data_IF_870895757326
#
_entry.id   IF_870895757326
#
_cell.length_a   1.000
_cell.length_b   1.000
_cell.length_c   1.000
_cell.angle_alpha   90.00
_cell.angle_beta   90.00
_cell.angle_gamma   90.00
#
_symmetry.space_group_name_H-M   'P 1'
#
loop_
_entity.id
_entity.type
_entity.pdbx_description
1 polymer ?
#
# COMPACT_ATOMS: atom_id res chain seq x y z
N UNK A 1 24.00 32.63 7.42
CA UNK A 1 22.12 31.39 7.52
C UNK A 1 22.53 29.83 7.00
N UNK A 2 22.87 29.56 7.95
CA UNK A 2 23.57 28.09 7.92
C UNK A 2 22.91 26.86 6.80
N UNK A 3 23.51 26.47 5.93
CA UNK A 3 22.50 25.26 5.24
C UNK A 3 22.52 23.97 6.37
N UNK A 4 21.24 23.40 6.03
CA UNK A 4 20.88 22.80 6.37
C UNK A 4 21.10 21.05 5.45
N UNK A 5 21.56 20.30 5.80
CA UNK A 5 21.81 19.36 4.79
C UNK A 5 20.93 18.56 5.21
N UNK A 6 19.89 18.32 3.72
CA UNK A 6 18.88 17.65 3.78
C UNK A 6 20.01 16.11 3.57
N UNK A 7 19.18 15.11 4.20
CA UNK A 7 19.43 13.73 3.82
C UNK A 7 18.13 13.10 3.17
N UNK A 8 18.49 12.25 2.41
CA UNK A 8 18.02 11.84 1.59
C UNK A 8 17.27 11.20 0.98
N UNK A 9 16.27 11.42 -0.38
CA UNK A 9 15.38 10.62 -0.93
C UNK A 9 16.33 9.54 -1.78
N UNK A 10 16.15 8.59 -1.76
CA UNK A 10 17.46 7.49 -2.42
C UNK A 10 16.10 6.71 -3.16
N UNK A 11 16.45 6.28 -4.11
CA UNK A 11 15.92 4.83 -4.68
C UNK A 11 16.85 3.82 -4.90
N UNK A 12 16.11 3.06 -4.98
CA UNK A 12 16.63 1.34 -5.11
C UNK A 12 16.12 0.76 -6.54
N UNK A 13 17.19 0.70 -8.01
CA UNK A 13 16.80 0.06 -9.28
C UNK A 13 15.53 -1.30 -9.09
N UNK A 14 14.86 -1.25 -9.90
CA UNK A 14 13.87 -2.52 -10.12
C UNK A 14 14.85 -3.59 -10.25
N UNK A 15 15.99 -3.42 -10.62
CA UNK A 15 16.48 -4.24 -10.90
C UNK A 15 17.53 -5.26 -10.01
N UNK A 16 17.45 -4.33 -9.01
CA UNK A 16 18.41 -4.96 -7.90
C UNK A 16 17.61 -5.22 -6.42
N UNK A 17 17.82 -6.36 -5.42
CA UNK A 17 16.84 -7.33 -4.20
C UNK A 17 16.84 -5.75 -3.63
N UNK A 18 15.29 -5.25 -3.53
CA UNK A 18 15.42 -3.97 -2.42
C UNK A 18 15.49 -3.80 -1.21
N UNK A 19 15.25 -5.31 -0.48
CA UNK A 19 15.10 -5.72 0.87
C UNK A 19 16.78 -5.50 1.57
N UNK A 20 17.59 -6.44 0.41
CA UNK A 20 19.33 -6.34 1.14
C UNK A 20 19.52 -5.41 0.24
N UNK A 21 19.45 -4.09 -0.56
CA UNK A 21 20.21 -3.36 -0.82
C UNK A 21 19.60 -2.23 0.52
N UNK A 22 18.42 -1.95 1.12
CA UNK A 22 17.99 -1.42 2.08
C UNK A 22 18.80 -1.53 3.71
N UNK A 23 18.64 -3.20 3.44
CA UNK A 23 20.06 -3.69 4.73
C UNK A 23 20.95 -3.18 4.85
N UNK A 24 22.28 -3.31 3.76
CA UNK A 24 22.98 -2.87 3.48
C UNK A 24 23.83 -1.55 3.27
N UNK A 25 22.66 -0.55 3.39
CA UNK A 25 22.43 0.64 3.56
C UNK A 25 22.86 0.51 4.80
N UNK A 26 21.53 0.14 5.92
CA UNK A 26 21.65 0.35 7.29
C UNK A 26 22.44 -0.20 8.05
N UNK A 27 23.38 -1.43 7.22
CA UNK A 27 24.06 -1.96 8.24
C UNK A 27 25.76 -1.17 7.81
N UNK A 28 25.82 0.11 6.69
CA UNK A 28 27.11 0.23 6.14
C UNK A 28 26.93 2.38 6.99
N UNK A 29 26.04 2.55 7.72
CA UNK A 29 25.27 3.66 8.08
C UNK A 29 25.96 3.20 9.84
N UNK A 30 26.82 4.27 10.26
CA UNK A 30 27.62 4.35 11.40
C UNK A 30 27.65 5.53 12.24
N UNK A 31 26.37 6.59 11.69
CA UNK A 31 26.64 8.08 12.86
C UNK A 31 25.40 7.40 13.69
N UNK A 32 24.51 6.50 13.47
CA UNK A 32 23.85 6.46 14.52
C UNK A 32 23.97 5.17 15.13
N UNK A 33 23.80 4.65 16.63
CA UNK A 33 23.76 2.75 16.91
C UNK A 33 22.54 2.65 15.80
N UNK A 34 22.31 1.38 16.00
CA UNK A 34 21.68 0.45 14.42
C UNK A 34 20.57 0.35 15.80
N UNK A 35 20.36 0.25 16.72
CA UNK A 35 19.23 0.37 17.57
C UNK A 35 17.98 1.83 17.39
N UNK A 36 18.94 2.73 17.19
CA UNK A 36 18.27 3.92 17.25
C UNK A 36 17.17 4.05 16.21
N UNK A 37 17.29 3.42 15.57
CA UNK A 37 16.56 3.26 13.71
C UNK A 37 15.51 2.79 14.13
N UNK A 38 14.52 3.73 13.69
CA UNK A 38 12.79 3.57 12.85
C UNK A 38 12.71 3.61 11.63
N UNK A 39 12.36 2.13 11.52
CA UNK A 39 12.28 1.49 9.71
C UNK A 39 10.76 0.97 9.58
N UNK A 40 10.08 2.00 8.64
CA UNK A 40 9.15 1.93 7.72
C UNK A 40 9.09 1.64 7.00
N UNK A 41 7.96 0.05 6.44
CA UNK A 41 7.92 -0.96 5.40
C UNK A 41 6.59 -0.97 5.47
N UNK A 42 6.47 -1.39 3.94
CA UNK A 42 4.98 -1.49 3.50
C UNK A 42 4.39 -2.24 4.11
N UNK A 43 4.47 -3.42 4.16
CA UNK A 43 4.08 -4.14 4.52
C UNK A 43 4.25 -5.29 5.62
N UNK A 44 4.15 -6.28 6.97
CA UNK A 44 4.48 -7.16 7.75
C UNK A 44 5.69 -8.04 6.94
N UNK A 45 4.94 -8.41 5.53
CA UNK A 45 5.96 -9.22 4.97
C UNK A 45 7.49 -8.89 4.19
N UNK A 46 7.21 -7.17 4.48
CA UNK A 46 8.31 -6.19 3.83
C UNK A 46 9.40 -6.46 5.46
N UNK A 47 8.50 -6.67 6.57
CA UNK A 47 9.27 -6.09 7.57
C UNK A 47 9.94 -7.78 8.28
N UNK A 48 9.41 -8.65 8.10
CA UNK A 48 9.84 -9.80 8.10
C UNK A 48 11.34 -10.38 6.98
N UNK A 49 11.08 -9.99 6.02
CA UNK A 49 11.79 -10.11 5.11
C UNK A 49 13.30 -9.10 5.20
N UNK A 50 13.12 -7.72 5.90
CA UNK A 50 14.22 -7.34 6.64
C UNK A 50 14.81 -7.90 7.54
N UNK A 51 14.19 -8.39 8.65
CA UNK A 51 14.67 -9.34 9.48
C UNK A 51 15.45 -10.31 9.19
N UNK A 52 15.07 -10.88 7.96
CA UNK A 52 15.38 -12.56 7.58
C UNK A 52 16.34 -12.15 7.34
N UNK A 53 16.51 -10.80 5.96
CA UNK A 53 18.09 -10.54 5.66
C UNK A 53 19.13 -9.74 6.58
N UNK A 54 18.75 -9.28 7.35
CA UNK A 54 19.71 -9.20 8.58
C UNK A 54 20.25 -10.05 9.34
N UNK A 55 19.76 -11.07 9.68
CA UNK A 55 19.92 -12.18 10.14
C UNK A 55 21.35 -12.97 9.33
N UNK A 56 20.80 -13.05 8.16
CA UNK A 56 21.60 -13.78 7.02
C UNK A 56 23.31 -13.19 6.94
N UNK A 57 22.79 -11.49 6.95
CA UNK A 57 24.34 -10.92 6.65
C UNK A 57 25.09 -10.65 8.11
N UNK A 58 24.35 -10.57 9.57
CA UNK A 58 24.82 -10.66 10.47
C UNK A 58 25.00 -11.89 11.46
N UNK A 59 26.27 -12.45 10.64
CA UNK A 59 26.14 -14.44 10.76
C UNK A 59 27.14 -14.16 12.31
N UNK A 60 28.07 -13.22 13.23
CA UNK A 60 28.58 -13.63 14.21
C UNK A 60 28.62 -12.80 15.09
N UNK A 61 27.60 -11.49 15.14
CA UNK A 61 27.25 -10.72 16.18
C UNK A 61 25.92 -10.27 16.46
N UNK A 62 26.15 -10.24 18.06
CA UNK A 62 24.31 -10.00 18.72
C UNK A 62 24.40 -8.51 18.29
N UNK A 63 23.49 -8.21 17.44
CA UNK A 63 23.04 -7.06 17.03
C UNK A 63 21.40 -6.71 17.79
N UNK A 64 21.24 -5.73 18.15
CA UNK A 64 19.73 -5.03 18.46
C UNK A 64 19.20 -4.63 17.64
N UNK A 65 18.01 -4.43 17.21
CA UNK A 65 17.50 -4.72 16.23
C UNK A 65 16.76 -3.70 15.99
N UNK A 66 16.42 -2.53 15.37
CA UNK A 66 16.04 -1.33 15.26
C UNK A 66 14.62 -1.15 15.62
N UNK A 67 13.69 -0.53 15.79
CA UNK A 67 12.51 -0.12 15.48
C UNK A 67 11.39 -0.45 13.88
N UNK A 68 11.46 -1.70 13.61
CA UNK A 68 10.81 -1.88 12.21
C UNK A 68 9.37 -2.07 12.75
N UNK A 69 8.34 -1.25 11.56
CA UNK A 69 7.39 -0.88 11.92
C UNK A 69 6.80 -0.98 10.38
N UNK A 70 5.24 -1.80 9.97
CA UNK A 70 4.72 -2.16 8.95
C UNK A 70 3.84 -0.91 9.02
N UNK A 71 3.13 -0.10 7.29
CA UNK A 71 2.63 0.75 7.49
C UNK A 71 1.17 0.44 7.15
N UNK A 72 1.13 -0.73 6.68
CA UNK A 72 -0.47 -1.07 5.83
C UNK A 72 -1.39 -1.89 7.06
N UNK A 73 -0.57 -2.42 8.04
CA UNK A 73 -0.73 -3.23 8.76
C UNK A 73 -0.63 -3.47 10.19
N UNK A 74 -0.74 -2.13 10.50
CA UNK A 74 0.16 -1.91 12.04
C UNK A 74 -1.01 -1.89 12.67
N UNK A 75 -1.05 -2.98 13.83
CA UNK A 75 -1.75 -3.83 15.00
C UNK A 75 -2.74 -2.60 15.71
N UNK A 76 -3.44 -2.36 15.73
CA UNK A 76 -4.25 -1.52 16.96
C UNK A 76 -3.67 -1.16 18.49
N UNK A 77 -3.30 -2.44 18.62
CA UNK A 77 -2.19 -2.53 20.18
C UNK A 77 -0.81 -2.15 19.70
N UNK A 78 0.37 -2.13 18.67
CA UNK A 78 1.36 -1.95 18.32
C UNK A 78 1.54 -0.48 17.94
N UNK A 79 0.36 0.49 17.40
CA UNK A 79 0.43 1.38 17.26
C UNK A 79 0.18 2.91 18.80
N UNK A 80 -0.78 1.65 19.04
CA UNK A 80 -0.75 2.26 20.89
C UNK A 80 0.33 2.13 22.11
N UNK A 81 0.74 0.92 21.57
CA UNK A 81 2.13 0.90 22.06
C UNK A 81 3.52 1.40 22.01
N UNK A 82 3.87 1.81 20.49
CA UNK A 82 5.34 2.52 19.96
C UNK A 82 5.58 3.76 19.71
N UNK A 83 3.82 5.01 20.00
CA UNK A 83 3.70 6.27 20.00
C UNK A 83 2.35 6.87 19.82
N UNK A 84 1.79 6.09 20.38
CA UNK A 84 0.26 6.69 21.01
C UNK A 84 0.25 7.32 22.31
N UNK A 85 0.81 6.88 23.30
CA UNK A 85 0.74 7.32 24.76
C UNK A 85 -0.91 7.42 24.85
N UNK A 86 -1.29 8.79 25.93
CA UNK A 86 -1.99 9.08 26.37
C UNK A 86 -3.24 9.47 25.16
N UNK A 87 -2.66 10.42 24.19
CA UNK A 87 -3.67 10.49 23.14
C UNK A 87 -4.38 9.52 22.46
N UNK A 88 -3.47 8.07 22.48
CA UNK A 88 -3.74 6.89 21.61
C UNK A 88 -4.98 6.77 22.23
N UNK A 89 -5.41 6.24 23.51
CA UNK A 89 -6.22 6.04 24.34
C UNK A 89 -7.65 7.02 24.20
N UNK A 90 -7.14 8.24 23.60
CA UNK A 90 -8.57 9.06 23.76
C UNK A 90 -9.32 8.69 22.10
N UNK A 91 -8.66 7.94 21.72
CA UNK A 91 -9.47 7.91 20.24
C UNK A 91 -10.49 7.02 20.52
N UNK A 92 -11.66 6.96 19.63
CA UNK A 92 -12.73 6.13 19.81
C UNK A 92 -12.45 4.70 19.02
N UNK A 93 -12.84 3.87 19.72
CA UNK A 93 -12.89 2.63 19.21
C UNK A 93 -13.18 2.12 17.82
N UNK A 94 -12.44 1.48 16.93
CA UNK A 94 -12.99 1.26 15.44
C UNK A 94 -14.36 0.50 15.56
N UNK A 95 -15.43 0.90 14.62
CA UNK A 95 -16.19 0.27 14.68
C UNK A 95 -16.26 -1.43 14.16
N UNK A 96 -16.49 -2.52 14.38
CA UNK A 96 -16.64 -3.83 14.18
C UNK A 96 -17.70 -4.17 12.81
N UNK A 97 -17.01 -4.58 12.10
CA UNK A 97 -17.40 -5.20 10.85
C UNK A 97 -18.80 -5.91 10.94
N UNK A 98 -19.88 -6.24 11.77
CA UNK A 98 -20.99 -7.00 11.79
C UNK A 98 -21.64 -5.51 12.30
N UNK A 99 -21.47 -4.77 13.29
CA UNK A 99 -22.09 -3.40 14.03
C UNK A 99 -22.36 -2.61 12.62
N UNK A 100 -20.98 -2.05 12.17
CA UNK A 100 -20.92 -1.45 10.70
C UNK A 100 -21.84 -1.71 9.76
N UNK A 101 -21.97 -2.99 9.18
CA UNK A 101 -22.80 -3.69 8.29
C UNK A 101 -24.50 -3.52 8.51
N UNK A 102 -24.51 -3.97 9.41
CA UNK A 102 -26.34 -3.42 10.11
C UNK A 102 -26.60 -2.31 10.17
N UNK A 103 -26.12 -1.09 11.22
CA UNK A 103 -26.59 0.03 10.85
C UNK A 103 -26.12 0.66 9.86
N UNK A 104 -25.84 0.39 8.74
CA UNK A 104 -25.69 0.68 7.32
C UNK A 104 -26.65 0.04 6.96
N UNK A 105 -27.40 -1.24 7.02
CA UNK A 105 -28.25 -1.85 5.97
C UNK A 105 -29.62 -1.36 6.94
N UNK A 106 -29.70 -0.92 8.29
CA UNK A 106 -30.96 0.03 8.62
C UNK A 106 -30.91 1.68 8.32
N UNK A 107 -29.81 2.23 8.21
CA UNK A 107 -29.99 3.38 7.58
C UNK A 107 -30.22 3.73 5.98
N UNK A 108 -29.89 2.41 4.97
CA UNK A 108 -30.30 2.32 3.62
C UNK A 108 -32.12 1.73 3.81
N UNK A 109 -32.41 1.34 4.73
CA UNK A 109 -33.98 0.96 5.47
C UNK A 109 -34.84 1.71 4.92
N UNK A 110 -34.31 3.17 5.14
CA UNK A 110 -35.02 4.47 4.96
C UNK A 110 -35.44 5.02 4.36
N UNK A 111 -34.44 4.31 3.19
CA UNK A 111 -34.31 4.77 1.59
C UNK A 111 -35.61 3.97 0.61
N UNK A 112 -36.33 4.45 -0.12
CA UNK A 112 -36.80 3.87 -0.86
C UNK A 112 -36.08 4.46 -2.58
N UNK A 113 -36.30 3.51 -3.48
CA UNK A 113 -35.56 3.36 -4.59
C UNK A 113 -36.97 2.85 -5.82
N UNK A 114 -37.61 4.03 -6.05
CA UNK A 114 -38.82 3.80 -6.96
C UNK A 114 -40.00 3.01 -6.18
N UNK A 115 -40.06 3.26 -4.95
CA UNK A 115 -41.70 3.06 -4.39
C UNK A 115 -41.22 1.52 -3.81
N UNK A 116 -40.27 0.52 -4.45
CA UNK A 116 -39.48 -0.74 -3.96
C UNK A 116 -38.86 -0.49 -2.75
N UNK A 117 -39.11 -1.72 -1.92
CA UNK A 117 -38.45 -1.79 -0.64
C UNK A 117 -37.34 -2.72 -1.29
N UNK A 118 -35.82 -2.57 -0.52
CA UNK A 118 -34.85 -3.28 -0.37
C UNK A 118 -35.25 -4.69 0.48
N UNK A 119 -34.92 -5.46 -0.33
CA UNK A 119 -35.01 -6.93 0.88
C UNK A 119 -33.52 -6.86 1.87
N UNK A 120 -33.74 -7.95 2.75
CA UNK A 120 -32.46 -7.67 3.82
C UNK A 120 -31.69 -8.31 3.79
N UNK A 121 -31.09 -8.71 2.27
CA UNK A 121 -30.51 -9.59 1.49
C UNK A 121 -29.49 -8.00 0.44
N UNK A 122 -30.27 -7.88 -0.01
CA UNK A 122 -29.93 -6.37 -1.27
C UNK A 122 -29.57 -5.56 -0.21
N UNK A 123 -30.13 -4.72 1.27
CA UNK A 123 -29.47 -3.74 1.96
C UNK A 123 -27.66 -4.17 2.50
N UNK A 124 -28.03 -5.48 2.76
CA UNK A 124 -26.69 -5.79 3.46
C UNK A 124 -26.04 -6.05 2.39
N UNK A 125 -25.66 -6.42 1.05
CA UNK A 125 -25.00 -6.22 -0.31
C UNK A 125 -24.39 -4.76 -0.30
N UNK A 126 -25.51 -4.36 -0.31
CA UNK A 126 -25.64 -2.18 -0.99
C UNK A 126 -24.66 -1.50 0.40
N UNK A 127 -24.98 -1.94 1.56
CA UNK A 127 -24.03 -1.61 2.90
C UNK A 127 -22.80 -1.74 2.76
N UNK A 128 -22.67 -3.21 2.10
CA UNK A 128 -21.05 -3.80 1.95
C UNK A 128 -20.11 -2.55 0.91
N UNK A 129 -20.74 -2.24 0.03
CA UNK A 129 -20.45 -1.69 -0.92
C UNK A 129 -20.21 -0.22 -0.80
N UNK A 130 -21.35 0.38 0.00
CA UNK A 130 -20.98 1.54 0.58
C UNK A 130 -19.67 1.64 1.93
N UNK A 131 -19.50 0.44 2.64
CA UNK A 131 -18.37 0.58 2.85
C UNK A 131 -16.67 0.96 2.73
N UNK A 132 -17.32 0.34 1.53
CA UNK A 132 -15.65 0.09 0.51
C UNK A 132 -15.75 1.73 0.39
N UNK A 133 -17.00 2.50 -0.10
CA UNK A 133 -16.78 3.42 -0.83
C UNK A 133 -16.29 4.71 0.66
N UNK A 134 -17.16 4.85 1.66
CA UNK A 134 -16.59 5.46 2.93
C UNK A 134 -15.04 4.97 3.31
N UNK A 135 -14.78 3.78 3.34
CA UNK A 135 -13.34 3.59 3.72
C UNK A 135 -12.23 4.05 2.39
N UNK A 136 -12.62 4.22 1.49
CA UNK A 136 -12.16 4.76 0.50
C UNK A 136 -11.62 6.18 0.44
N UNK A 137 -13.30 7.03 0.58
CA UNK A 137 -13.03 8.27 1.13
C UNK A 137 -12.60 9.17 2.41
N UNK A 138 -12.67 8.20 3.54
CA UNK A 138 -11.85 8.17 4.57
C UNK A 138 -10.46 7.64 4.44
N UNK A 139 -9.81 7.20 3.71
CA UNK A 139 -8.45 6.72 3.30
C UNK A 139 -7.80 7.65 2.72
N UNK A 140 -8.53 8.42 2.16
CA UNK A 140 -7.55 9.84 0.70
C UNK A 140 -8.32 11.00 1.93
N UNK A 141 -8.66 11.08 3.04
CA UNK A 141 -8.95 12.54 4.10
C UNK A 141 -10.25 12.77 3.48
N UNK A 142 -10.66 12.63 2.56
CA UNK A 142 -12.05 13.20 2.24
C UNK A 142 -13.36 13.16 3.13
N UNK A 143 -13.73 14.50 2.76
CA UNK A 143 -14.96 14.57 3.95
C UNK A 143 -16.47 13.75 3.46
N UNK A 144 -17.04 13.10 3.99
CA UNK A 144 -17.89 12.18 3.55
C UNK A 144 -19.25 13.66 2.80
N UNK A 145 -18.96 14.80 3.13
CA UNK A 145 -19.99 15.89 2.67
C UNK A 145 -19.83 16.18 1.07
N UNK A 146 -18.77 15.33 0.77
CA UNK A 146 -18.11 15.46 -0.87
C UNK A 146 -19.09 14.65 -1.81
N UNK A 147 -19.84 13.80 -1.13
CA UNK A 147 -20.58 12.78 -1.46
C UNK A 147 -21.98 13.66 -2.13
N UNK A 148 -22.60 14.91 -1.52
CA UNK A 148 -23.84 15.32 -1.62
C UNK A 148 -23.15 16.25 -3.57
N UNK A 149 -21.70 16.27 -3.73
CA UNK A 149 -21.80 17.10 -4.81
C UNK A 149 -21.02 16.23 -6.10
N UNK A 150 -21.67 15.16 -5.54
CA UNK A 150 -21.15 13.78 -6.50
C UNK A 150 -22.34 13.87 -7.77
N UNK A 151 -22.18 15.07 -9.07
CA UNK A 151 -22.83 14.92 -10.00
C UNK A 151 -22.23 14.64 -11.40
N UNK A 152 -22.83 13.75 -12.05
CA UNK A 152 -22.63 13.20 -13.48
C UNK A 152 -23.17 13.75 -14.67
N UNK A 153 -21.91 15.10 -15.06
CA UNK A 153 -22.48 15.64 -16.54
C UNK A 153 -22.38 14.86 -17.56
N UNK A 154 -23.03 13.33 -17.42
CA UNK A 154 -23.22 12.56 -18.82
C UNK A 154 -24.34 12.25 -18.59
N UNK A 155 -25.52 13.26 -19.82
CA UNK A 155 -26.96 12.96 -19.86
C UNK A 155 -27.06 11.29 -20.24
N UNK A 156 -27.12 10.51 -19.33
CA UNK A 156 -28.47 9.12 -19.60
C UNK A 156 -28.86 8.96 -18.13
N UNK A 157 -30.43 9.34 -18.46
CA UNK A 157 -31.30 9.02 -17.16
C UNK A 157 -30.91 10.41 -16.38
N UNK A 158 -31.36 11.37 -16.21
CA UNK A 158 -31.67 12.54 -15.14
C UNK A 158 -32.13 11.65 -13.64
N UNK A 159 -32.91 10.85 -13.90
CA UNK A 159 -33.65 10.31 -13.16
C UNK A 159 -32.90 9.58 -12.18
N UNK A 160 -32.55 8.30 -12.33
CA UNK A 160 -31.79 7.58 -12.12
C UNK A 160 -30.78 8.27 -11.13
N UNK A 161 -29.85 9.39 -11.81
CA UNK A 161 -28.38 9.65 -10.95
C UNK A 161 -29.08 10.90 -9.49
N UNK A 162 -30.68 11.44 -10.16
CA UNK A 162 -31.20 12.11 -8.72
C UNK A 162 -30.81 11.04 -7.62
N UNK A 163 -31.86 10.09 -7.86
CA UNK A 163 -31.84 8.68 -6.69
C UNK A 163 -30.17 7.93 -5.89
N UNK A 164 -29.62 8.29 -7.01
CA UNK A 164 -28.23 7.76 -6.58
C UNK A 164 -27.62 9.06 -5.45
N UNK A 165 -27.96 10.34 -6.06
CA UNK A 165 -27.70 11.56 -5.67
C UNK A 165 -28.38 11.74 -3.95
N UNK A 166 -29.26 11.18 -4.05
CA UNK A 166 -30.71 11.37 -2.96
C UNK A 166 -29.52 10.45 -2.20
N UNK A 167 -29.46 9.12 -2.25
CA UNK A 167 -28.90 8.10 -1.26
C UNK A 167 -27.54 8.19 -1.03
N UNK A 168 -26.45 8.84 -1.78
CA UNK A 168 -25.38 9.81 -1.21
C UNK A 168 -25.51 10.90 -0.43
N UNK A 169 -26.38 11.47 -0.41
CA UNK A 169 -26.20 12.61 0.55
C UNK A 169 -26.75 12.23 1.56
N UNK A 170 -27.74 10.82 2.40
CA UNK A 170 -28.35 10.93 3.02
C UNK A 170 -27.39 10.13 3.93
N UNK A 171 -26.17 8.89 3.36
CA UNK A 171 -24.81 8.74 3.89
C UNK A 171 -24.16 9.69 4.43
N UNK A 172 -23.97 10.99 3.56
CA UNK A 172 -22.97 12.07 3.80
C UNK A 172 -23.52 12.47 5.69
N UNK A 173 -25.13 12.56 5.65
CA UNK A 173 -25.84 13.61 6.62
C UNK A 173 -25.28 12.33 7.68
N UNK A 174 -26.11 11.63 8.07
CA UNK A 174 -26.20 10.59 8.96
C UNK A 174 -25.41 9.70 9.15
N UNK A 175 -24.42 9.31 8.74
CA UNK A 175 -23.70 8.55 9.45
C UNK A 175 -22.53 9.11 10.86
N UNK A 176 -21.76 9.78 9.96
CA UNK A 176 -21.28 10.36 11.31
C UNK A 176 -21.78 10.52 12.32
N UNK A 177 -23.44 11.16 12.21
CA UNK A 177 -24.20 11.24 13.63
C UNK A 177 -23.93 10.00 14.39
N UNK A 178 -24.24 8.92 13.71
CA UNK A 178 -24.48 6.91 13.93
C UNK A 178 -23.36 6.98 14.41
N UNK A 179 -21.85 7.58 14.21
CA UNK A 179 -21.00 7.30 14.69
C UNK A 179 -20.53 7.79 16.15
N UNK A 180 -20.96 8.73 16.16
CA UNK A 180 -20.82 9.86 16.96
C UNK A 180 -21.99 8.78 18.45
N UNK A 181 -22.94 8.42 18.08
CA UNK A 181 -23.90 8.05 19.15
C UNK A 181 -22.61 6.20 19.60
N UNK A 182 -22.33 5.94 18.88
CA UNK A 182 -22.00 4.54 18.50
C UNK A 182 -20.28 4.75 19.68
N UNK A 183 -20.01 6.21 19.75
CA UNK A 183 -18.83 6.69 20.35
C UNK A 183 -17.73 6.03 19.79
N UNK A 184 -17.79 5.92 18.53
CA UNK A 184 -16.58 4.94 17.19
C UNK A 184 -16.36 5.86 16.25
N UNK A 185 -15.24 5.01 15.54
CA UNK A 185 -14.64 5.81 14.53
C UNK A 185 -14.67 4.76 12.99
N UNK A 186 -15.37 5.00 11.93
CA UNK A 186 -15.10 4.09 10.96
C UNK A 186 -13.53 3.17 11.34
N UNK A 187 -13.58 2.11 10.75
CA UNK A 187 -11.72 1.61 11.04
C UNK A 187 -10.58 2.38 9.65
N UNK A 188 -11.07 2.96 8.59
CA UNK A 188 -10.39 3.54 7.77
C UNK A 188 -9.72 4.93 8.21
N UNK A 189 -10.85 5.65 9.02
CA UNK A 189 -10.86 6.92 9.82
C UNK A 189 -9.57 6.72 11.04
N UNK A 190 -9.85 5.67 11.91
CA UNK A 190 -9.44 5.58 12.98
C UNK A 190 -7.88 4.94 12.96
N UNK A 191 -7.79 4.55 11.56
CA UNK A 191 -6.37 4.42 11.25
C UNK A 191 -5.06 5.31 10.73
N UNK A 192 -6.55 6.48 10.41
CA UNK A 192 -5.74 7.83 9.88
C UNK A 192 -5.48 8.48 11.05
N UNK A 193 -6.21 8.52 12.15
CA UNK A 193 -6.12 9.24 13.39
C UNK A 193 -4.80 8.94 14.02
N UNK A 194 -4.66 7.23 14.47
CA UNK A 194 -3.57 7.20 14.71
C UNK A 194 -2.24 6.75 14.42
N UNK A 195 -2.03 6.75 12.93
CA UNK A 195 -1.06 7.08 11.84
C UNK A 195 -0.37 8.55 12.16
N UNK A 196 -1.86 9.70 12.38
CA UNK A 196 -1.58 11.24 12.63
C UNK A 196 -0.84 11.65 13.87
N UNK A 197 -1.11 11.05 15.02
CA UNK A 197 -0.63 10.74 16.58
C UNK A 197 0.50 10.28 16.42
N UNK A 198 1.02 9.09 15.70
CA UNK A 198 2.16 8.59 15.56
C UNK A 198 3.50 9.18 14.74
N UNK A 199 2.65 10.29 13.81
CA UNK A 199 3.31 11.30 12.74
C UNK A 199 3.75 12.48 13.57
N UNK A 200 2.74 12.65 14.37
CA UNK A 200 3.05 14.08 15.69
C UNK A 200 4.62 13.59 17.01
N UNK A 201 4.32 12.51 16.57
CA UNK A 201 5.62 11.83 18.53
C UNK A 201 6.76 11.94 17.24
N UNK A 202 6.83 12.30 15.92
CA UNK A 202 7.87 11.88 15.00
C UNK A 202 8.49 13.79 15.33
N UNK A 203 8.07 14.57 15.16
CA UNK A 203 7.85 16.23 14.97
C UNK A 203 9.29 16.29 15.70
N UNK A 204 9.85 15.54 16.23
CA UNK A 204 10.93 16.23 17.46
C UNK A 204 11.69 15.41 17.37
N UNK A 205 11.91 13.86 16.89
CA UNK A 205 12.46 12.90 16.93
C UNK A 205 13.88 13.04 16.53
N UNK A 206 15.01 13.09 17.45
CA UNK A 206 16.46 13.41 16.97
C UNK A 206 16.72 11.98 16.95
N UNK A 207 16.10 10.74 16.84
CA UNK A 207 17.17 9.33 16.25
C UNK A 207 16.95 9.20 14.44
N UNK A 208 17.18 8.80 13.74
CA UNK A 208 16.78 7.76 12.26
C UNK A 208 15.88 7.91 12.25
N UNK A 209 15.01 8.14 11.34
CA UNK A 209 13.83 7.47 10.94
C UNK A 209 13.34 7.54 9.37
N UNK A 210 13.96 6.40 8.81
CA UNK A 210 13.61 5.61 7.46
C UNK A 210 12.25 5.15 7.10
N UNK A 211 11.78 5.25 5.93
CA UNK A 211 10.30 5.18 5.20
C UNK A 211 10.65 4.26 3.98
N UNK A 212 10.90 3.21 3.99
CA UNK A 212 11.63 2.36 2.85
C UNK A 212 10.47 1.32 1.86
N UNK A 213 10.10 1.33 0.56
CA UNK A 213 9.63 0.66 -0.07
C UNK A 213 7.72 0.84 -0.76
N UNK A 214 8.04 2.21 0.07
CA UNK A 214 6.22 2.81 -0.55
C UNK A 214 6.29 3.46 -1.46
N UNK A 215 5.18 3.44 -1.98
CA UNK A 215 4.47 3.91 -3.51
C UNK A 215 3.90 5.46 -2.77
N UNK A 216 3.74 5.48 -1.93
CA UNK A 216 2.72 6.64 -1.65
C UNK A 216 1.41 6.67 -2.10
N UNK A 217 0.78 5.40 -2.18
CA UNK A 217 -0.64 5.05 -2.62
C UNK A 217 -1.86 5.46 -1.51
N UNK A 218 -1.21 5.90 -0.44
CA UNK A 218 -2.28 5.87 0.29
C UNK A 218 -1.93 7.52 0.92
N UNK A 219 -2.34 8.47 1.38
CA UNK A 219 -2.46 9.76 1.80
C UNK A 219 -1.89 9.92 3.21
N UNK A 220 -2.65 8.92 4.14
CA UNK A 220 -1.58 9.00 5.31
C UNK A 220 -0.21 8.68 5.11
N UNK A 221 -0.12 7.82 4.34
CA UNK A 221 1.20 7.49 4.44
C UNK A 221 2.59 8.47 3.75
N UNK A 222 2.02 9.02 2.81
CA UNK A 222 2.66 10.35 1.96
C UNK A 222 3.21 11.31 3.03
N UNK A 223 2.06 11.72 4.27
CA UNK A 223 1.99 12.63 4.97
C UNK A 223 2.89 11.95 5.74
N UNK A 224 3.24 10.94 6.31
CA UNK A 224 4.45 10.30 6.99
C UNK A 224 5.66 10.42 5.97
N UNK A 225 5.58 9.74 4.68
CA UNK A 225 7.14 10.25 3.73
C UNK A 225 7.70 11.48 3.67
N UNK A 226 6.66 12.39 4.01
CA UNK A 226 6.59 14.04 3.66
C UNK A 226 7.18 14.54 5.04
N UNK A 227 6.63 13.74 6.22
CA UNK A 227 7.00 14.25 7.42
C UNK A 227 8.98 13.61 7.67
N UNK A 228 8.99 12.56 7.69
CA UNK A 228 10.51 11.87 7.65
C UNK A 228 11.27 12.56 6.28
N UNK A 229 10.99 13.02 4.87
CA UNK A 229 11.74 13.66 4.07
C UNK A 229 12.21 15.23 4.71
N UNK A 230 11.95 15.31 5.84
CA UNK A 230 11.86 16.84 6.57
C UNK A 230 12.37 16.69 7.91
N UNK A 231 12.92 15.72 8.53
CA UNK A 231 13.39 15.26 9.65
C UNK A 231 15.27 15.42 8.94
N UNK A 232 15.81 16.24 10.14
CA UNK A 232 17.54 16.29 10.33
C UNK A 232 18.10 14.76 10.04
N UNK A 233 17.33 14.24 10.29
CA UNK A 233 18.41 12.58 10.53
C UNK A 233 16.91 11.45 9.18
N UNK A 234 16.49 12.02 9.00
CA UNK A 234 15.35 10.81 7.88
C UNK A 234 15.86 10.71 6.19
N UNK A 235 15.27 9.27 6.27
CA UNK A 235 15.74 9.00 4.83
C UNK A 235 14.49 8.21 4.30
N UNK A 236 14.81 8.32 3.14
CA UNK A 236 13.54 7.60 2.14
C UNK A 236 13.59 7.17 1.23
N UNK A 237 13.53 5.99 1.32
CA UNK A 237 13.84 4.75 0.05
C UNK A 237 13.01 4.43 -1.42
N UNK A 238 12.40 4.98 -1.96
CA UNK A 238 11.77 4.67 -3.17
C UNK A 238 11.86 3.52 -4.01
N UNK A 239 10.83 2.59 -4.21
CA UNK A 239 11.42 1.74 -5.01
C UNK A 239 11.23 1.77 -6.43
N UNK A 240 12.25 1.73 -7.01
CA UNK A 240 12.16 1.01 -8.30
C UNK A 240 12.17 3.00 -9.19
N UNK A 241 11.68 3.90 -8.89
CA UNK A 241 12.77 5.05 -9.53
C UNK A 241 12.58 5.33 -10.71
N UNK A 242 11.87 5.75 -12.08
CA UNK A 242 12.82 6.10 -13.37
C UNK A 242 12.88 6.89 -13.41
N UNK A 243 14.28 8.05 -13.64
CA UNK A 243 14.58 9.43 -13.63
C UNK A 243 14.11 9.74 -14.89
N UNK A 244 14.08 10.64 -15.04
CA UNK A 244 14.15 11.22 -16.81
C UNK A 244 12.32 11.18 -17.60
N UNK A 245 11.68 10.70 -16.63
CA UNK A 245 10.48 10.70 -17.45
C UNK A 245 9.30 12.31 -17.34
N UNK A 246 8.72 12.53 -18.11
CA UNK A 246 8.09 13.39 -18.09
C UNK A 246 6.94 13.25 -17.28
N UNK A 247 6.50 13.78 -16.09
CA UNK A 247 5.72 13.84 -15.05
C UNK A 247 4.42 13.91 -15.55
N UNK A 248 3.79 15.06 -16.18
CA UNK A 248 2.25 15.27 -17.04
C UNK A 248 2.06 14.53 -17.84
N UNK A 249 3.00 13.46 -18.45
CA UNK A 249 2.45 12.20 -19.36
C UNK A 249 2.22 11.48 -18.93
N UNK A 250 1.82 11.21 -17.67
CA UNK A 250 1.93 9.74 -17.04
C UNK A 250 0.79 9.31 -16.85
N UNK A 251 -0.46 8.67 -17.83
CA UNK A 251 -1.37 8.07 -17.37
C UNK A 251 -1.75 7.18 -15.75
N UNK A 252 -2.63 7.14 -15.25
CA UNK A 252 -3.15 6.88 -13.97
C UNK A 252 -2.61 5.26 -14.02
N UNK A 253 -2.73 4.44 -15.02
CA UNK A 253 -2.47 3.29 -15.13
C UNK A 253 -0.79 2.98 -15.13
N UNK A 254 0.02 4.16 -15.60
CA UNK A 254 1.51 3.60 -15.40
C UNK A 254 2.01 3.07 -14.43
N UNK A 255 3.30 2.28 -14.52
CA UNK A 255 3.46 1.84 -13.00
C UNK A 255 4.27 2.84 -12.23
N UNK A 256 4.97 3.54 -13.00
CA UNK A 256 5.70 5.18 -12.30
C UNK A 256 4.41 5.97 -11.55
N UNK A 257 3.15 6.41 -12.06
CA UNK A 257 2.48 7.06 -11.95
C UNK A 257 2.47 7.29 -10.15
N UNK A 258 2.32 6.85 -9.27
CA UNK A 258 1.87 6.88 -8.09
C UNK A 258 3.60 7.28 -7.45
N UNK A 259 4.82 6.93 -8.03
CA UNK A 259 5.97 7.55 -7.73
C UNK A 259 5.90 9.50 -7.76
N UNK A 260 5.95 9.51 -9.49
CA UNK A 260 5.86 10.88 -9.81
C UNK A 260 4.73 11.55 -8.55
N UNK A 261 3.78 11.05 -8.61
CA UNK A 261 2.43 11.94 -7.66
C UNK A 261 3.23 12.38 -6.34
N UNK A 262 3.74 11.35 -6.27
CA UNK A 262 4.67 11.34 -4.42
C UNK A 262 5.64 12.26 -4.67
N UNK A 263 6.43 12.39 -5.81
CA UNK A 263 7.59 13.43 -5.71
C UNK A 263 7.03 14.36 -6.04
N UNK A 264 5.95 15.02 -6.90
CA UNK A 264 5.19 16.12 -7.06
C UNK A 264 4.77 16.58 -6.02
N UNK A 265 4.28 15.42 -4.89
CA UNK A 265 3.78 16.27 -3.08
C UNK A 265 4.74 16.62 -2.34
N UNK A 266 5.81 16.39 -3.10
CA UNK A 266 6.96 16.47 -1.89
C UNK A 266 8.11 17.76 -2.48
N UNK A 267 7.36 17.98 -3.49
CA UNK A 267 8.21 19.19 -4.57
C UNK A 267 9.46 18.87 -4.63
N UNK A 268 10.00 17.84 -5.00
CA UNK A 268 11.47 17.00 -5.45
C UNK A 268 11.16 16.72 -6.70
N UNK A 269 12.08 16.84 -7.65
CA UNK A 269 12.71 16.31 -9.17
C UNK A 269 12.86 15.16 -9.08
N UNK A 270 12.11 14.28 -9.69
CA UNK A 270 13.37 12.57 -10.41
C UNK A 270 14.78 12.89 -10.47
N UNK A 271 15.76 13.73 -10.58
CA UNK A 271 16.74 14.11 -10.81
C UNK A 271 17.70 14.13 -8.98
N UNK A 272 16.73 15.00 -8.10
CA UNK A 272 17.61 14.63 -7.00
C UNK A 272 17.65 13.62 -6.35
N UNK A 273 16.58 12.71 -6.80
CA UNK A 273 16.78 11.35 -6.21
C UNK A 273 17.95 10.62 -6.34
N UNK A 274 18.48 10.59 -4.96
CA UNK A 274 19.59 9.38 -5.20
C UNK A 274 19.41 8.15 -5.69
N UNK A 275 20.63 7.50 -6.55
CA UNK A 275 20.45 6.01 -6.50
C UNK A 275 20.87 5.17 -5.20
N UNK A 276 20.54 4.53 -4.64
CA UNK A 276 21.21 3.33 -3.68
C UNK A 276 21.66 2.15 -4.34
N UNK A 277 23.11 1.80 -4.71
CA UNK A 277 23.24 0.93 -5.28
C UNK A 277 24.40 -0.35 -4.12
N UNK A 278 23.92 -1.86 -4.22
CA UNK A 278 24.48 -2.40 -3.05
C UNK A 278 25.93 -2.45 -3.69
N UNK A 279 26.84 -2.92 -2.80
CA UNK A 279 28.33 -3.00 -2.85
C UNK A 279 28.46 -4.64 -4.10
N UNK A 280 27.32 -4.92 -4.68
CA UNK A 280 27.49 -5.85 -5.57
C UNK A 280 26.33 -5.73 -6.40
N UNK A 281 27.12 -5.47 -7.61
CA UNK A 281 25.67 -5.07 -8.58
C UNK A 281 25.18 -6.58 -8.94
N UNK A 282 23.97 -6.72 -9.24
CA UNK A 282 23.11 -7.70 -9.49
C UNK A 282 22.65 -7.28 -10.98
N UNK A 283 23.25 -8.08 -11.93
CA UNK A 283 23.36 -7.61 -13.74
C UNK A 283 21.69 -8.45 -14.17
N UNK A 284 20.30 -7.26 -13.72
CA UNK A 284 19.57 -7.57 -14.20
C UNK A 284 19.33 -6.05 -15.03
N UNK A 285 20.18 -5.68 -16.05
CA UNK A 285 19.96 -4.93 -16.80
C UNK A 285 18.50 -4.97 -17.85
N UNK A 286 18.04 -3.66 -17.51
CA UNK A 286 16.61 -3.93 -18.12
C UNK A 286 15.21 -4.34 -18.05
N UNK A 287 14.35 -4.34 -16.50
CA UNK A 287 13.22 -4.71 -16.26
C UNK A 287 12.57 -3.42 -16.80
N UNK A 288 13.08 -2.30 -16.48
CA UNK A 288 12.17 -1.12 -17.48
C UNK A 288 11.40 -1.28 -18.86
N UNK A 289 12.68 -1.61 -19.78
CA UNK A 289 12.07 -1.80 -21.13
C UNK A 289 10.98 -3.23 -21.41
N UNK A 290 10.84 -3.83 -20.38
CA UNK A 290 9.49 -4.93 -20.57
C UNK A 290 8.63 -4.10 -20.51
N UNK A 291 8.48 -3.20 -20.07
CA UNK A 291 7.24 -2.42 -19.52
C UNK A 291 6.45 -1.48 -20.16
N UNK A 292 7.97 -1.00 -21.45
CA UNK A 292 7.05 0.04 -22.81
C UNK A 292 6.77 -0.96 -24.08
N UNK A 293 7.16 -2.04 -24.18
CA UNK A 293 7.15 -3.34 -25.05
C UNK A 293 5.96 -4.27 -24.98
N UNK A 294 4.45 -4.14 -26.10
CA UNK A 294 3.86 -5.16 -26.30
C UNK A 294 4.66 -6.41 -27.25
N UNK A 295 5.82 -6.13 -27.33
CA UNK A 295 6.23 -7.30 -28.10
C UNK A 295 7.40 -8.00 -27.81
N UNK A 296 7.48 -8.66 -26.64
CA UNK A 296 8.53 -9.45 -26.05
C UNK A 296 8.22 -10.91 -26.89
N UNK A 297 9.27 -10.85 -27.60
CA UNK A 297 9.90 -12.52 -27.92
C UNK A 297 11.10 -13.21 -27.02
N UNK A 298 10.64 -14.34 -26.96
CA UNK A 298 11.99 -15.43 -26.37
C UNK A 298 13.26 -14.41 -26.49
N UNK A 299 14.12 -14.01 -26.12
CA UNK A 299 15.67 -14.02 -25.95
C UNK A 299 15.79 -12.36 -26.21
N UNK A 300 14.93 -11.25 -26.66
CA UNK A 300 15.18 -10.43 -26.64
C UNK A 300 15.07 -8.82 -26.10
N UNK A 301 15.84 -9.48 -24.74
CA UNK A 301 16.65 -8.61 -23.66
C UNK A 301 17.30 -9.42 -22.74
N UNK A 302 18.54 -8.44 -22.27
CA UNK A 302 19.76 -8.99 -21.81
C UNK A 302 19.08 -9.56 -19.96
N UNK A 303 17.49 -9.23 -19.93
CA UNK A 303 16.78 -10.52 -18.86
C UNK A 303 17.32 -12.10 -19.41
N UNK A 304 18.29 -12.53 -18.56
CA UNK A 304 18.38 -13.84 -18.58
C UNK A 304 17.08 -14.46 -17.75
N UNK A 305 16.59 -15.48 -18.24
CA UNK A 305 15.33 -16.27 -17.26
C UNK A 305 14.27 -15.20 -17.12
N UNK A 306 13.39 -14.84 -17.80
CA UNK A 306 12.53 -14.64 -18.31
C UNK A 306 11.73 -15.38 -19.44
N UNK A 307 10.65 -16.28 -18.85
CA UNK A 307 10.03 -17.29 -20.02
C UNK A 307 8.55 -16.76 -20.39
N UNK A 308 7.68 -16.53 -21.15
CA UNK A 308 6.97 -16.17 -21.43
C UNK A 308 5.66 -17.27 -21.79
N UNK A 309 4.99 -17.77 -21.46
CA UNK A 309 3.87 -18.80 -21.48
C UNK A 309 2.39 -18.58 -21.99
N UNK A 310 2.08 -18.53 -22.73
CA UNK A 310 0.80 -18.33 -23.40
C UNK A 310 -0.12 -19.82 -22.93
N UNK A 311 -1.69 -19.20 -22.66
CA UNK A 311 -2.29 -20.23 -22.14
C UNK A 311 -3.48 -19.92 -22.83
N UNK A 312 -4.55 -20.51 -23.05
CA UNK A 312 -5.51 -20.53 -24.01
C UNK A 312 -6.65 -20.71 -23.10
N UNK A 313 -6.96 -20.80 -21.99
CA UNK A 313 -7.82 -20.29 -21.02
C UNK A 313 -7.13 -20.08 -19.46
N UNK A 314 -8.15 -19.83 -18.58
CA UNK A 314 -7.55 -19.56 -16.85
C UNK A 314 -7.19 -21.07 -16.33
N UNK A 315 -7.50 -22.25 -16.73
CA UNK A 315 -7.27 -23.49 -16.11
C UNK A 315 -6.35 -24.05 -16.86
N UNK A 316 -6.18 -24.02 -18.50
CA UNK A 316 -4.56 -23.99 -18.43
C UNK A 316 -3.29 -23.40 -17.90
N UNK A 317 -3.72 -22.06 -17.51
CA UNK A 317 -2.36 -21.35 -16.91
C UNK A 317 -2.42 -22.04 -15.64
N UNK A 318 -3.61 -22.52 -14.67
CA UNK A 318 -3.37 -23.07 -13.49
C UNK A 318 -2.85 -24.33 -13.63
N UNK A 319 -3.09 -24.87 -14.61
CA UNK A 319 -1.72 -26.12 -14.61
C UNK A 319 -0.51 -25.71 -15.18
N UNK A 320 -0.35 -25.02 -16.14
CA UNK A 320 0.80 -24.67 -16.29
C UNK A 320 1.61 -24.35 -15.00
N UNK A 321 1.38 -22.95 -14.09
CA UNK A 321 1.79 -22.26 -13.13
C UNK A 321 2.11 -23.86 -12.29
N UNK A 322 1.06 -24.67 -11.76
CA UNK A 322 1.06 -25.76 -11.11
C UNK A 322 2.35 -27.31 -11.22
N UNK A 323 2.46 -27.66 -12.60
CA UNK A 323 3.81 -27.82 -12.88
C UNK A 323 4.93 -27.63 -13.15
N UNK A 324 4.96 -25.77 -13.47
CA UNK A 324 6.62 -25.11 -13.15
C UNK A 324 6.43 -25.34 -11.67
N UNK A 325 5.85 -24.73 -10.64
CA UNK A 325 6.08 -25.13 -9.28
C UNK A 325 6.51 -26.47 -8.90
N UNK A 326 5.71 -27.37 -9.06
CA UNK A 326 5.98 -28.94 -8.94
C UNK A 326 7.47 -29.40 -9.28
N UNK A 327 8.00 -28.72 -10.87
CA UNK A 327 9.13 -29.21 -11.12
C UNK A 327 10.44 -28.28 -10.30
N UNK A 328 10.05 -26.97 -9.73
CA UNK A 328 10.97 -26.50 -9.31
C UNK A 328 11.39 -27.10 -7.30
N UNK A 329 10.31 -27.62 -6.91
CA UNK A 329 10.39 -28.26 -5.59
C UNK A 329 10.68 -29.67 -5.67
N UNK A 330 10.50 -30.27 -7.49
CA UNK A 330 11.35 -31.53 -7.25
C UNK A 330 12.55 -31.49 -7.66
N UNK A 331 13.35 -30.13 -7.93
CA UNK A 331 14.87 -30.09 -7.81
C UNK A 331 15.14 -29.30 -7.02
N UNK A 332 14.50 -29.18 -5.70
CA UNK A 332 14.71 -27.99 -4.02
C UNK A 332 15.24 -26.77 -4.44
N UNK A 333 14.24 -25.82 -5.67
CA UNK A 333 14.36 -24.94 -5.74
C UNK A 333 13.02 -23.89 -4.87
N UNK A 334 13.26 -23.03 -4.46
CA UNK A 334 12.25 -22.27 -3.98
C UNK A 334 11.55 -21.39 -5.01
N UNK A 335 9.95 -21.56 -5.46
CA UNK A 335 9.34 -20.90 -6.03
C UNK A 335 8.09 -20.22 -5.52
N UNK A 336 7.51 -18.94 -6.08
CA UNK A 336 6.55 -18.57 -5.51
C UNK A 336 5.97 -17.21 -6.58
N UNK A 337 4.61 -18.30 -6.83
CA UNK A 337 3.97 -17.73 -7.83
C UNK A 337 2.96 -16.35 -7.20
N UNK A 338 2.98 -15.47 -7.99
CA UNK A 338 2.25 -14.14 -7.57
C UNK A 338 1.30 -13.93 -8.64
N UNK A 339 0.01 -13.86 -8.01
CA UNK A 339 -1.27 -13.54 -8.67
C UNK A 339 -1.86 -12.12 -8.54
N UNK A 340 -2.15 -11.53 -9.66
CA UNK A 340 -3.17 -10.40 -9.53
C UNK A 340 -4.16 -10.43 -9.08
N UNK A 341 -4.81 -11.72 -9.10
CA UNK A 341 -6.01 -11.76 -8.32
C UNK A 341 -6.19 -13.28 -7.89
N UNK A 342 -7.10 -13.30 -6.83
CA UNK A 342 -7.89 -14.46 -6.25
C UNK A 342 -8.37 -15.90 -6.45
N UNK A 343 -8.53 -15.11 -7.42
CA UNK A 343 -9.32 -16.69 -8.33
C UNK A 343 -8.53 -17.30 -9.20
N UNK A 344 -7.71 -16.58 -9.58
CA UNK A 344 -6.12 -17.39 -10.16
C UNK A 344 -5.10 -18.53 -9.31
N UNK A 345 -5.62 -17.80 -7.74
CA UNK A 345 -4.72 -18.37 -6.74
C UNK A 345 -5.30 -19.80 -6.35
N UNK A 346 -6.82 -19.46 -6.57
CA UNK A 346 -7.91 -20.53 -6.29
C UNK A 346 -7.80 -21.75 -7.64
N UNK A 347 -7.66 -21.41 -8.72
CA UNK A 347 -7.62 -22.21 -9.57
C UNK A 347 -6.21 -22.81 -10.23
N UNK A 348 -5.00 -22.71 -9.16
CA UNK A 348 -3.45 -23.52 -9.15
C UNK A 348 -3.41 -24.16 -7.89
N UNK A 349 -4.60 -23.72 -6.71
CA UNK A 349 -4.93 -24.52 -5.35
C UNK A 349 -5.77 -26.18 -6.24
N UNK A 350 -6.63 -25.89 -6.99
CA UNK A 350 -7.71 -26.86 -7.34
C UNK A 350 -6.69 -27.89 -8.39
N UNK A 351 -5.98 -27.15 -9.10
CA UNK A 351 -4.41 -28.02 -9.91
C UNK A 351 -3.90 -28.61 -9.30
N UNK A 352 -3.17 -28.15 -8.02
CA UNK A 352 -2.00 -28.65 -7.25
C UNK A 352 -2.76 -29.79 -6.37
N UNK A 353 -3.99 -29.48 -5.87
CA UNK A 353 -4.46 -30.79 -4.95
C UNK A 353 -5.52 -31.69 -5.71
N UNK A 354 -5.48 -31.90 -7.41
CA UNK A 354 -6.18 -32.84 -8.22
C UNK A 354 -7.82 -33.03 -8.16
N UNK A 355 -8.24 -31.56 -7.78
CA UNK A 355 -9.38 -31.54 -7.45
C UNK A 355 -10.23 -31.35 -8.61
N UNK A 356 -10.81 -32.36 -9.50
CA UNK A 356 -11.44 -31.60 -10.43
C UNK A 356 -12.70 -30.44 -10.14
N UNK A 357 -12.90 -30.00 -11.38
CA UNK A 357 -14.02 -28.66 -11.17
C UNK A 357 -15.50 -29.89 -11.48
#
# INVERSE_FOLDING_TARGET
MSHVPRYPIFTVSSAQPFIDTVVEFLLAETTFPFEDWTVYLPTRFACISLEQSLKNKVQKEALLLPKIIPLGDVDTAELVLKGGGEKALSVPSPLRYPRRLVLLAELLSKFRYQSVSLSFYQRLSLAENVMKIIDALRREGVPLSTLKNFSVENNRSAEHWAHIHLFLSVIADYWDAILQEEDALDPAQWHRHMMDIHQESLKNATTPVMVAGSLGTVSSTVDLIKRVAHLDHGVVVLPGLLKGLDDQTLSPKHPQYFLYRLLSTLEISSGEVQTLSPRKAVTAQNFSTLFERSDIKNGDSGVCHIDYLAAPDQRAEGEMIALAIREALARGKKKWPVYPRSEAAFLCKCCFKGVGY
#
